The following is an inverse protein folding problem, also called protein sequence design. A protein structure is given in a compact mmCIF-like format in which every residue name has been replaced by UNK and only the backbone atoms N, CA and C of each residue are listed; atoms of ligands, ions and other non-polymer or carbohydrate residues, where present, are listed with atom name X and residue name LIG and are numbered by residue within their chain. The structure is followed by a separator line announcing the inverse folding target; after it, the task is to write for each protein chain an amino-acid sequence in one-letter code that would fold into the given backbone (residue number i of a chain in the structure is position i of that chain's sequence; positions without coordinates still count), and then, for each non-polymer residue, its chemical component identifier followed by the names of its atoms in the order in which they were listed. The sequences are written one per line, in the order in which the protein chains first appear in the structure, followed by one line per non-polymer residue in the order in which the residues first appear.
data_IF_260006639559
#
_entry.id   IF_260006639559
#
_cell.length_a   1.000
_cell.length_b   1.000
_cell.length_c   1.000
_cell.angle_alpha   90.00
_cell.angle_beta   90.00
_cell.angle_gamma   90.00
#
_symmetry.space_group_name_H-M   'P 1'
#
loop_
_entity.id
_entity.type
_entity.pdbx_description
1 polymer ?
#
# COMPACT_ATOMS: atom_id res chain seq x y z
N UNK A 1 4.99 9.35 -16.64
CA UNK A 1 4.19 10.05 -16.49
C UNK A 1 4.54 10.85 -15.00
N UNK A 2 4.15 12.18 -15.68
CA UNK A 2 4.80 13.43 -14.49
C UNK A 2 4.51 12.85 -12.36
N UNK A 3 4.96 13.97 -11.97
CA UNK A 3 4.73 13.94 -10.38
C UNK A 3 3.51 14.43 -10.61
N UNK A 4 2.76 15.64 -10.96
CA UNK A 4 1.53 15.82 -10.68
C UNK A 4 0.25 15.35 -11.45
N UNK A 5 0.52 14.33 -12.28
CA UNK A 5 -0.61 13.41 -12.26
C UNK A 5 -1.00 12.51 -11.46
N UNK A 6 0.18 12.15 -10.97
CA UNK A 6 0.64 10.82 -9.82
C UNK A 6 -0.18 11.41 -8.34
N UNK A 7 -0.22 13.05 -7.96
CA UNK A 7 -0.58 13.36 -6.46
C UNK A 7 -1.53 13.27 -7.10
N UNK A 8 -2.64 13.62 -8.28
CA UNK A 8 -3.87 13.69 -8.30
C UNK A 8 -4.55 12.80 -8.37
N UNK A 9 -3.85 11.26 -8.69
CA UNK A 9 -4.41 10.38 -9.27
C UNK A 9 -4.56 9.72 -7.47
N UNK A 10 -3.41 9.77 -6.57
CA UNK A 10 -3.42 9.64 -5.32
C UNK A 10 -4.69 10.49 -4.66
N UNK A 11 -4.70 11.80 -4.84
CA UNK A 11 -5.75 12.49 -4.03
C UNK A 11 -7.33 11.93 -4.53
N UNK A 12 -7.43 11.04 -5.74
CA UNK A 12 -8.81 11.02 -6.31
C UNK A 12 -9.22 9.47 -5.53
N UNK A 13 -8.06 8.39 -5.21
CA UNK A 13 -7.90 7.54 -4.65
C UNK A 13 -8.34 7.77 -2.92
N UNK A 14 -7.80 8.47 -2.39
CA UNK A 14 -8.14 9.26 -0.92
C UNK A 14 -9.48 9.43 -1.02
N UNK A 15 -9.69 10.48 -1.71
CA UNK A 15 -11.27 11.13 -1.81
C UNK A 15 -12.39 10.20 -1.41
N UNK A 16 -11.98 8.19 -2.39
CA UNK A 16 -13.10 7.40 -3.27
C UNK A 16 -13.80 6.83 -1.90
N UNK A 17 -13.08 6.74 -0.53
CA UNK A 17 -14.22 6.22 0.58
C UNK A 17 -13.29 5.27 1.24
N UNK A 18 -13.52 5.55 2.70
CA UNK A 18 -13.26 4.26 4.09
C UNK A 18 -13.80 3.02 3.47
N UNK A 19 -12.51 2.43 3.74
CA UNK A 19 -12.74 0.43 3.44
C UNK A 19 -13.59 0.04 3.96
N UNK A 20 -13.46 -1.42 3.50
CA UNK A 20 -14.97 -2.05 3.46
C UNK A 20 -15.14 -2.51 4.80
N UNK A 21 -14.18 -2.13 6.27
CA UNK A 21 -14.73 -1.65 7.68
C UNK A 21 -15.06 -0.44 8.17
N UNK A 22 -15.09 0.61 6.87
CA UNK A 22 -15.29 2.25 7.84
C UNK A 22 -14.07 2.76 8.50
N UNK A 23 -12.92 2.39 7.90
CA UNK A 23 -11.28 2.60 8.43
C UNK A 23 -11.00 2.91 6.99
N UNK A 24 -9.71 4.29 7.70
CA UNK A 24 -9.09 4.51 6.26
C UNK A 24 -8.11 3.48 5.50
N UNK A 25 -7.71 4.22 4.49
CA UNK A 25 -6.90 2.98 3.22
C UNK A 25 -5.28 3.00 4.07
N UNK A 26 -4.64 2.07 4.33
CA UNK A 26 -3.66 1.74 4.43
C UNK A 26 -2.57 1.94 3.76
N UNK A 27 -1.57 2.28 2.96
CA UNK A 27 -0.81 2.42 2.25
C UNK A 27 0.43 1.48 2.29
N UNK A 28 0.74 0.24 1.82
CA UNK A 28 2.28 -0.64 1.76
C UNK A 28 2.72 -0.58 0.51
N UNK A 29 4.60 0.25 0.91
CA UNK A 29 4.95 -0.21 -0.52
C UNK A 29 6.10 -1.56 -0.45
N UNK A 30 5.70 -3.00 -1.30
CA UNK A 30 6.16 -3.93 -0.96
C UNK A 30 7.09 -4.85 -2.32
N UNK A 31 8.01 -4.98 -2.06
CA UNK A 31 8.35 -5.51 -3.41
C UNK A 31 7.95 -6.79 -3.60
N UNK A 32 7.77 -8.09 -3.21
CA UNK A 32 7.05 -9.00 -3.14
C UNK A 32 5.95 -9.60 -2.14
N UNK A 33 5.57 -10.99 -2.07
CA UNK A 33 4.21 -10.80 -1.27
C UNK A 33 4.86 -11.11 0.37
N UNK A 34 6.26 -11.69 0.81
CA UNK A 34 6.83 -12.02 1.78
C UNK A 34 7.17 -10.78 2.74
N UNK A 35 7.49 -9.47 2.02
CA UNK A 35 7.84 -8.16 2.41
C UNK A 35 6.55 -7.57 2.94
N UNK A 36 5.71 -8.10 2.22
CA UNK A 36 4.34 -7.84 2.29
C UNK A 36 3.37 -7.63 3.98
N UNK A 37 3.27 -9.46 3.63
CA UNK A 37 3.02 -10.23 4.69
C UNK A 37 3.68 -9.36 6.17
N UNK A 38 5.06 -9.69 6.09
CA UNK A 38 5.84 -8.77 7.40
C UNK A 38 5.12 -7.51 7.64
N UNK A 39 5.31 -6.77 6.51
CA UNK A 39 5.33 -5.22 7.01
C UNK A 39 3.38 -5.03 7.48
N UNK A 40 2.62 -5.97 7.08
CA UNK A 40 1.32 -5.92 7.68
C UNK A 40 1.06 -6.43 8.86
N UNK A 41 1.91 -7.71 9.24
CA UNK A 41 2.03 -8.15 10.55
C UNK A 41 3.01 -6.64 11.19
N UNK A 42 4.00 -6.19 11.31
CA UNK A 42 4.46 -5.11 11.95
C UNK A 42 3.32 -4.02 12.29
N UNK A 43 2.40 -3.62 10.84
CA UNK A 43 1.72 -2.21 11.03
C UNK A 43 0.15 -2.91 12.12
N UNK A 44 -0.09 -4.03 12.15
CA UNK A 44 -1.07 -4.36 13.13
C UNK A 44 -0.26 -4.36 14.49
N UNK A 45 0.54 -4.90 14.87
CA UNK A 45 1.62 -5.14 15.99
C UNK A 45 1.50 -4.31 16.65
N UNK A 46 1.56 -2.56 15.68
CA UNK A 46 2.14 -1.29 16.01
C UNK A 46 1.00 -0.62 15.99
N UNK A 47 -0.30 -1.09 15.62
CA UNK A 47 -1.57 -0.26 16.14
C UNK A 47 -1.44 0.49 14.76
N UNK A 48 -0.79 0.71 13.90
CA UNK A 48 -1.22 1.36 12.75
C UNK A 48 -2.29 0.55 11.68
N UNK A 49 -2.46 -0.61 11.40
CA UNK A 49 -3.74 -1.34 10.73
C UNK A 49 -4.11 -1.96 11.54
N UNK A 50 -5.91 -1.89 11.27
CA UNK A 50 -6.71 -3.40 11.86
C UNK A 50 -6.81 -4.31 11.01
N UNK A 51 -7.08 -5.57 11.73
CA UNK A 51 -7.11 -6.73 10.77
C UNK A 51 -8.57 -6.49 9.70
N UNK A 52 -8.26 -7.29 8.50
CA UNK A 52 -9.29 -6.91 7.85
C UNK A 52 -9.55 -5.22 6.63
N UNK A 53 -8.48 -4.55 7.52
CA UNK A 53 -8.47 -2.79 7.25
C UNK A 53 -7.77 -3.05 6.01
N UNK A 54 -8.67 -2.26 4.69
CA UNK A 54 -8.35 -2.33 3.07
C UNK A 54 -6.71 -1.41 3.00
N UNK A 55 -5.92 -1.68 2.33
CA UNK A 55 -4.85 -1.67 1.85
C UNK A 55 -3.93 -1.25 0.54
N UNK A 56 -3.74 -0.68 0.06
CA UNK A 56 -3.34 -0.29 -1.18
C UNK A 56 -1.82 -0.83 -1.45
N UNK A 57 -1.38 -1.76 -2.13
CA UNK A 57 0.11 -2.02 -2.18
C UNK A 57 0.59 -1.39 -3.20
N UNK A 58 1.72 -0.86 -3.00
CA UNK A 58 2.60 -0.28 -4.43
C UNK A 58 3.96 -1.12 -4.36
N UNK A 59 3.78 -2.01 -5.29
CA UNK A 59 4.59 -2.86 -6.03
C UNK A 59 5.74 -1.70 -6.98
N UNK A 60 7.10 -2.29 -6.61
CA UNK A 60 8.17 -1.23 -7.43
C UNK A 60 8.38 -2.38 -8.73
N UNK A 61 7.78 -1.65 -9.54
CA UNK A 61 8.08 -2.71 -10.91
C UNK A 61 9.59 -2.35 -11.52
N UNK A 62 11.07 -3.00 -10.46
CA UNK A 62 12.09 -2.94 -10.80
C UNK A 62 12.35 -3.57 -12.17
N UNK A 63 12.66 -3.04 -13.56
CA UNK A 63 13.44 -4.36 -14.16
C UNK A 63 14.97 -4.39 -13.70
N UNK A 64 14.54 -6.14 -13.47
CA UNK A 64 15.68 -6.68 -13.23
C UNK A 64 16.26 -6.63 -11.69
N UNK A 65 15.92 -7.66 -10.74
CA UNK A 65 17.34 -8.60 -10.52
C UNK A 65 17.22 -9.96 -10.06
N UNK A 66 17.48 -10.32 -11.76
CA UNK A 66 17.82 -11.38 -12.05
C UNK A 66 19.29 -11.74 -11.37
N UNK A 67 19.28 -11.97 -10.44
CA UNK A 67 20.56 -12.53 -9.58
C UNK A 67 21.49 -13.35 -10.70
N UNK A 68 23.28 -13.07 -10.66
CA UNK A 68 23.78 -13.59 -11.18
C UNK A 68 23.71 -15.20 -11.11
#
# INVERSE_FOLDING_TARGET
MSLAHLRRRLERLESRHLGAAGLPWVWIVAHDDEELERKTADMIEAGKMQLGQSRIVWRPITPSWSAP
#
